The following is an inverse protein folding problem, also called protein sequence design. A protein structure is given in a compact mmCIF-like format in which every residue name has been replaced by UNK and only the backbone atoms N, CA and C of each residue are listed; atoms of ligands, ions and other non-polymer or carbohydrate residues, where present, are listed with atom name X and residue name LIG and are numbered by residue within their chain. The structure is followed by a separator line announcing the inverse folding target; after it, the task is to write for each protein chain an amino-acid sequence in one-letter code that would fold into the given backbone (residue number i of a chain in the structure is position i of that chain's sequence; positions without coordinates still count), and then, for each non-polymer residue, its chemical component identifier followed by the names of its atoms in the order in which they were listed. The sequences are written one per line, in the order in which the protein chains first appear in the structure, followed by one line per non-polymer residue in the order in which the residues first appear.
data_IF_987034394357
#
_entry.id   IF_987034394357
#
_cell.length_a   1.000
_cell.length_b   1.000
_cell.length_c   1.000
_cell.angle_alpha   90.00
_cell.angle_beta   90.00
_cell.angle_gamma   90.00
#
_symmetry.space_group_name_H-M   'P 1'
#
loop_
_entity.id
_entity.type
_entity.pdbx_description
1 polymer ?
#
# COMPACT_ATOMS: atom_id res chain seq x y z
N UNK A 1 -78.16 -14.32 -45.74
CA UNK A 1 -77.72 -15.79 -45.76
C UNK A 1 -76.44 -16.12 -45.27
N UNK A 2 -76.26 -17.22 -44.69
CA UNK A 2 -75.32 -18.11 -44.41
C UNK A 2 -74.34 -17.12 -42.98
N UNK A 3 -75.09 -17.93 -41.89
CA UNK A 3 -74.32 -19.39 -41.41
C UNK A 3 -72.99 -19.43 -40.62
N UNK A 4 -73.12 -19.06 -39.27
CA UNK A 4 -72.35 -19.34 -38.11
C UNK A 4 -70.98 -20.45 -38.21
N UNK A 5 -69.98 -21.19 -37.31
CA UNK A 5 -69.08 -22.02 -37.05
C UNK A 5 -67.90 -22.39 -37.33
N UNK A 6 -66.71 -21.57 -37.14
CA UNK A 6 -66.11 -22.30 -35.65
C UNK A 6 -64.44 -22.90 -35.52
N UNK A 7 -64.01 -22.97 -34.93
CA UNK A 7 -62.41 -23.01 -34.65
C UNK A 7 -61.10 -22.40 -35.27
N UNK A 8 -59.82 -22.87 -34.89
CA UNK A 8 -59.27 -22.57 -33.44
C UNK A 8 -57.73 -23.35 -33.23
N UNK A 9 -56.75 -22.30 -32.62
CA UNK A 9 -55.53 -22.79 -32.18
C UNK A 9 -54.64 -22.18 -33.68
N UNK A 10 -53.48 -21.62 -33.39
CA UNK A 10 -52.05 -22.08 -33.00
C UNK A 10 -51.02 -20.66 -32.77
N UNK A 11 -50.80 -20.96 -31.88
CA UNK A 11 -49.82 -19.71 -31.06
C UNK A 11 -48.18 -19.49 -31.76
N UNK A 12 -47.92 -18.44 -32.43
CA UNK A 12 -46.37 -18.06 -32.48
C UNK A 12 -46.23 -16.93 -31.75
N UNK A 13 -45.35 -17.24 -30.68
CA UNK A 13 -44.38 -16.40 -29.72
C UNK A 13 -43.44 -16.13 -30.71
N UNK A 14 -43.75 -14.70 -30.79
CA UNK A 14 -42.42 -14.00 -31.56
C UNK A 14 -41.45 -13.79 -30.29
N UNK A 15 -40.08 -14.75 -30.56
CA UNK A 15 -39.01 -14.52 -30.05
C UNK A 15 -38.37 -13.41 -30.71
N UNK A 16 -38.33 -12.33 -29.99
CA UNK A 16 -37.88 -11.01 -30.10
C UNK A 16 -36.48 -11.36 -29.18
N UNK A 17 -35.65 -11.78 -30.17
CA UNK A 17 -34.61 -11.78 -29.61
C UNK A 17 -33.55 -10.38 -29.74
N UNK A 18 -34.18 -9.91 -28.12
CA UNK A 18 -33.28 -8.51 -27.79
C UNK A 18 -31.65 -8.91 -27.22
N UNK A 19 -31.20 -8.86 -28.64
CA UNK A 19 -29.47 -8.68 -28.16
C UNK A 19 -29.68 -7.30 -27.20
N UNK A 20 -29.57 -8.19 -26.14
CA UNK A 20 -28.98 -6.96 -24.79
C UNK A 20 -27.66 -6.87 -24.69
N UNK A 21 -27.22 -5.96 -25.89
CA UNK A 21 -26.14 -5.57 -25.58
C UNK A 21 -25.48 -5.02 -24.11
N UNK A 22 -24.73 -5.56 -23.45
CA UNK A 22 -24.17 -5.22 -22.08
C UNK A 22 -23.70 -4.09 -22.47
N UNK A 23 -23.95 -2.70 -22.12
CA UNK A 23 -23.46 -1.72 -22.12
C UNK A 23 -22.22 -1.94 -20.64
N UNK A 24 -21.03 -2.87 -21.12
CA UNK A 24 -20.44 -3.39 -19.82
C UNK A 24 -20.05 -1.19 -19.12
N UNK A 25 -20.56 -1.29 -18.29
CA UNK A 25 -20.14 -0.31 -17.51
C UNK A 25 -18.71 -0.18 -17.69
N UNK A 26 -17.68 0.69 -17.11
CA UNK A 26 -16.44 0.36 -17.43
C UNK A 26 -16.56 -0.31 -15.67
N UNK A 27 -16.01 -1.57 -15.17
CA UNK A 27 -15.43 -1.59 -13.51
C UNK A 27 -16.10 -1.37 -12.72
N UNK A 28 -17.69 -1.71 -12.22
CA UNK A 28 -17.89 -2.45 -11.57
C UNK A 28 -17.17 -3.74 -11.14
N UNK A 29 -16.33 -4.13 -10.94
CA UNK A 29 -15.49 -4.99 -10.64
C UNK A 29 -15.67 -4.45 -9.03
N UNK A 30 -16.02 -5.89 -7.84
CA UNK A 30 -16.44 -5.63 -6.84
C UNK A 30 -15.07 -5.48 -6.03
N UNK A 31 -14.82 -4.18 -5.59
CA UNK A 31 -13.58 -3.66 -5.56
C UNK A 31 -12.57 -4.19 -4.22
N UNK A 32 -12.04 -4.87 -4.56
CA UNK A 32 -10.68 -5.48 -4.01
C UNK A 32 -10.64 -4.38 -2.82
N UNK A 33 -10.91 -5.23 -1.78
CA UNK A 33 -10.90 -3.87 -0.33
C UNK A 33 -9.44 -4.07 0.00
N UNK A 34 -8.90 -2.67 -0.66
CA UNK A 34 -7.45 -2.41 -0.84
C UNK A 34 -6.98 -2.61 1.57
N UNK A 35 -6.01 -3.44 1.63
CA UNK A 35 -5.49 -3.16 3.15
C UNK A 35 -4.74 -2.94 2.98
N UNK A 36 -4.47 -1.60 4.13
CA UNK A 36 -3.24 -0.99 4.12
C UNK A 36 -2.57 -0.77 5.69
N UNK A 37 -1.25 -0.39 6.18
CA UNK A 37 -0.90 -0.68 7.35
C UNK A 37 -1.18 0.77 7.73
N UNK A 38 -2.02 1.37 9.42
CA UNK A 38 -2.38 2.17 10.17
C UNK A 38 -1.12 2.12 11.03
N UNK A 39 -0.40 3.29 11.36
CA UNK A 39 0.30 3.50 12.19
C UNK A 39 -0.47 4.60 13.40
N UNK A 40 -0.62 4.34 14.36
CA UNK A 40 -0.36 5.45 15.17
C UNK A 40 0.66 5.69 15.99
N UNK A 41 1.39 6.92 15.54
CA UNK A 41 2.81 7.24 15.88
C UNK A 41 2.46 7.86 18.28
N UNK A 42 3.80 7.26 18.29
CA UNK A 42 3.89 7.84 19.91
C UNK A 42 4.16 9.51 20.04
N UNK A 43 4.64 9.93 21.00
CA UNK A 43 4.87 10.77 21.65
C UNK A 43 6.52 11.45 20.90
N UNK A 44 7.12 10.58 19.98
CA UNK A 44 8.59 11.27 19.61
C UNK A 44 7.81 10.41 18.16
N UNK A 45 8.98 11.40 17.21
CA UNK A 45 9.27 10.68 15.83
C UNK A 45 9.27 9.24 15.75
N UNK A 46 10.53 8.42 16.24
CA UNK A 46 11.34 7.39 16.27
C UNK A 46 10.01 6.10 16.75
N UNK A 47 8.83 6.87 17.29
CA UNK A 47 7.92 5.89 17.75
C UNK A 47 7.25 5.35 17.09
N UNK A 48 7.49 4.58 15.73
CA UNK A 48 6.62 4.34 14.70
C UNK A 48 6.50 2.72 14.19
N UNK A 49 6.33 2.53 12.64
CA UNK A 49 6.14 1.24 12.75
C UNK A 49 7.72 0.99 12.31
N UNK A 50 8.27 0.06 12.63
CA UNK A 50 9.29 -0.65 12.44
C UNK A 50 9.68 -2.29 11.35
N UNK A 51 10.25 -2.34 10.95
CA UNK A 51 10.93 -3.75 10.27
C UNK A 51 12.21 -4.66 10.49
N UNK A 52 12.03 -5.47 11.61
CA UNK A 52 13.19 -6.10 12.26
C UNK A 52 13.82 -6.76 11.59
N UNK A 53 15.78 -6.80 11.40
CA UNK A 53 15.72 -7.99 10.80
C UNK A 53 15.78 -7.48 9.17
N UNK A 54 16.21 -6.38 8.82
CA UNK A 54 16.27 -6.14 7.83
C UNK A 54 17.35 -6.44 6.49
N UNK A 55 18.75 -7.22 7.59
CA UNK A 55 19.53 -7.67 6.94
C UNK A 55 19.42 -9.05 6.54
N UNK A 56 18.51 -9.75 6.39
CA UNK A 56 18.13 -10.81 5.72
C UNK A 56 17.63 -10.84 4.40
N UNK A 57 17.31 -9.74 4.14
CA UNK A 57 16.83 -9.12 2.58
C UNK A 57 17.72 -7.83 1.83
N UNK A 58 18.61 -7.19 2.68
CA UNK A 58 19.22 -6.30 2.03
C UNK A 58 20.74 -6.42 2.53
N UNK A 59 22.59 -6.42 1.82
CA UNK A 59 23.10 -5.87 2.12
C UNK A 59 24.16 -4.50 1.84
N UNK A 60 25.07 -4.60 2.78
CA UNK A 60 26.20 -3.08 2.49
C UNK A 60 26.87 -3.46 0.73
N UNK A 61 27.22 -2.41 0.70
CA UNK A 61 28.03 -1.95 -0.40
C UNK A 61 27.16 -2.74 -2.04
N UNK A 62 25.51 -2.77 -1.88
CA UNK A 62 25.13 -3.38 -2.56
C UNK A 62 23.80 -2.63 -2.57
N UNK A 63 23.54 -1.50 -4.12
CA UNK A 63 22.51 -0.63 -4.11
C UNK A 63 21.11 -1.36 -4.39
N UNK A 64 20.42 -0.58 -3.59
CA UNK A 64 18.95 -0.70 -4.03
C UNK A 64 17.49 0.40 -4.39
N UNK A 65 17.23 -0.31 -4.41
CA UNK A 65 15.92 0.92 -4.95
C UNK A 65 14.36 0.56 -3.72
N UNK A 66 14.10 1.45 -3.06
CA UNK A 66 12.75 1.12 -1.97
C UNK A 66 12.32 2.26 -2.55
N UNK A 67 10.78 1.62 -2.23
CA UNK A 67 9.11 2.60 -2.57
C UNK A 67 8.47 2.09 -1.55
N UNK A 68 7.90 3.28 -1.30
CA UNK A 68 6.74 3.15 -0.77
C UNK A 68 5.44 4.00 -0.43
N UNK A 69 3.84 4.22 -0.68
CA UNK A 69 3.28 4.14 -0.79
C UNK A 69 2.86 5.34 0.90
N UNK A 70 2.57 6.65 0.66
CA UNK A 70 1.64 6.97 2.23
C UNK A 70 0.76 8.02 2.13
N UNK A 71 -0.12 7.75 3.39
CA UNK A 71 -1.20 8.88 3.53
C UNK A 71 -1.45 9.08 4.86
N UNK A 72 -2.07 10.70 4.73
CA UNK A 72 -2.68 10.99 6.44
C UNK A 72 -3.35 11.78 6.18
N UNK A 73 -4.16 12.38 7.11
CA UNK A 73 -4.92 13.02 7.03
C UNK A 73 -4.91 14.30 7.79
N UNK A 74 -3.85 14.62 8.31
CA UNK A 74 -3.25 15.84 8.99
C UNK A 74 -3.48 17.07 8.18
N UNK A 75 -4.17 18.15 9.06
CA UNK A 75 -4.61 19.48 8.06
C UNK A 75 -3.34 20.02 6.85
N UNK A 76 -2.06 19.99 7.22
CA UNK A 76 -1.41 20.42 6.48
C UNK A 76 -0.11 19.44 5.90
N UNK A 77 0.63 19.29 5.08
CA UNK A 77 1.84 18.49 4.48
C UNK A 77 2.62 18.05 5.25
N UNK A 78 2.72 16.51 5.89
CA UNK A 78 3.66 15.81 6.84
C UNK A 78 4.60 15.58 5.65
N UNK A 79 6.12 16.02 6.69
CA UNK A 79 7.13 15.41 6.00
C UNK A 79 7.76 13.78 6.68
N UNK A 80 8.01 13.08 5.52
CA UNK A 80 8.36 11.52 6.13
C UNK A 80 9.63 11.40 5.69
N UNK A 81 10.34 10.46 6.80
CA UNK A 81 11.97 9.53 5.98
C UNK A 81 11.56 8.55 5.82
N UNK A 82 12.28 7.51 5.52
CA UNK A 82 12.83 5.94 5.40
C UNK A 82 14.10 5.76 5.93
N UNK A 83 14.31 5.13 7.45
CA UNK A 83 15.73 4.99 7.84
C UNK A 83 15.78 4.09 8.39
N UNK A 84 17.25 3.10 7.59
CA UNK A 84 17.70 2.57 7.66
C UNK A 84 18.50 2.42 9.54
N UNK A 85 18.30 1.53 10.22
CA UNK A 85 19.11 1.41 11.55
C UNK A 85 20.55 0.45 11.29
N UNK A 86 21.59 1.02 11.54
CA UNK A 86 22.68 -0.29 11.44
C UNK A 86 23.09 -0.66 12.60
N UNK A 87 23.73 -2.24 12.96
CA UNK A 87 24.23 -3.13 14.26
C UNK A 87 25.11 -1.95 14.95
N UNK A 88 25.61 -1.01 14.88
CA UNK A 88 26.37 -0.09 15.25
C UNK A 88 25.85 1.02 15.94
N UNK A 89 24.20 0.49 15.51
CA UNK A 89 22.84 1.93 16.04
C UNK A 89 23.56 3.56 15.69
N UNK A 90 23.72 3.51 14.50
CA UNK A 90 23.61 4.48 13.49
C UNK A 90 22.41 4.59 12.54
N UNK A 91 22.15 5.82 12.30
CA UNK A 91 20.62 5.80 11.50
C UNK A 91 21.41 6.93 10.00
N UNK A 92 20.77 6.11 9.29
CA UNK A 92 20.81 6.28 7.49
C UNK A 92 19.67 6.65 7.07
N UNK A 93 19.22 7.77 6.59
CA UNK A 93 18.07 7.98 5.79
C UNK A 93 18.50 7.41 4.29
N UNK A 94 17.06 6.94 3.76
CA UNK A 94 17.39 6.11 2.52
C UNK A 94 16.41 7.24 2.18
N UNK A 95 15.34 7.69 2.46
CA UNK A 95 15.08 9.62 1.81
C UNK A 95 14.97 10.40 3.17
N UNK A 96 14.77 11.70 3.32
CA UNK A 96 14.74 12.53 4.02
C UNK A 96 13.36 13.82 3.60
N UNK A 97 12.91 13.71 4.48
CA UNK A 97 11.74 15.09 4.21
C UNK A 97 10.96 14.83 3.00
N UNK A 98 10.71 13.72 2.57
CA UNK A 98 9.83 13.51 1.66
C UNK A 98 8.33 14.53 2.22
N UNK A 99 8.23 15.23 1.06
CA UNK A 99 6.33 15.85 1.68
C UNK A 99 5.30 15.12 0.92
N UNK A 100 4.56 14.84 1.86
CA UNK A 100 3.42 14.31 1.66
C UNK A 100 1.68 14.66 1.64
N UNK A 101 1.46 15.41 0.71
CA UNK A 101 0.32 16.14 1.04
C UNK A 101 -0.94 15.66 1.90
N UNK A 102 -1.90 17.08 2.47
CA UNK A 102 -2.97 15.65 3.24
C UNK A 102 -4.21 15.17 2.62
N UNK A 103 -4.72 14.02 2.70
CA UNK A 103 -5.63 13.17 1.86
C UNK A 103 -5.42 13.21 0.63
N UNK A 104 -4.07 12.32 0.34
CA UNK A 104 -3.20 12.44 -0.72
C UNK A 104 -2.63 10.71 -0.59
N UNK A 105 -2.81 9.70 -1.29
CA UNK A 105 -1.69 8.62 -1.45
C UNK A 105 -0.66 9.35 -2.29
N UNK A 106 0.60 9.02 -1.88
CA UNK A 106 2.13 9.80 -2.29
C UNK A 106 2.96 8.58 -2.55
N UNK A 107 3.51 8.08 -3.60
CA UNK A 107 4.71 6.81 -3.57
C UNK A 107 5.99 7.97 -3.45
N UNK A 108 6.33 7.16 -2.62
CA UNK A 108 7.65 8.02 -2.54
C UNK A 108 9.30 6.77 -3.08
N UNK A 109 9.71 7.13 -3.97
CA UNK A 109 11.04 5.99 -4.75
C UNK A 109 11.88 6.35 -4.07
N UNK A 110 13.32 6.02 -3.93
CA UNK A 110 14.60 6.03 -3.68
C UNK A 110 15.23 5.23 -3.74
N UNK A 111 16.24 5.47 -4.60
CA UNK A 111 17.93 4.71 -4.66
C UNK A 111 18.90 5.03 -3.37
N UNK A 112 19.00 4.12 -2.48
CA UNK A 112 20.19 3.82 -1.74
C UNK A 112 21.11 2.77 -1.32
N UNK A 113 22.35 3.00 -1.29
CA UNK A 113 23.24 1.96 -0.62
C UNK A 113 24.54 2.50 0.36
N UNK A 114 23.69 1.18 1.44
CA UNK A 114 24.70 1.44 2.83
C UNK A 114 25.96 1.21 2.72
N UNK A 115 26.49 1.91 2.94
CA UNK A 115 28.25 1.38 3.01
C UNK A 115 28.51 0.78 3.90
N UNK A 116 29.62 -0.55 3.62
CA UNK A 116 30.08 -1.49 5.24
C UNK A 116 30.97 -0.83 6.10
N UNK A 117 31.49 0.64 5.80
CA UNK A 117 32.03 1.42 6.93
C UNK A 117 31.13 2.17 7.90
N UNK A 118 29.59 2.55 7.70
CA UNK A 118 28.82 2.74 8.15
C UNK A 118 28.21 1.70 9.84
N UNK A 119 28.28 0.51 9.02
CA UNK A 119 28.10 -1.15 9.75
C UNK A 119 26.77 -1.86 8.94
N UNK A 120 26.66 -2.51 9.14
CA UNK A 120 25.58 -3.93 8.82
C UNK A 120 24.52 -3.67 8.94
N UNK A 121 23.35 -3.80 8.15
CA UNK A 121 21.77 -3.10 8.50
C UNK A 121 21.18 -4.11 9.69
N UNK A 122 20.32 -3.47 10.00
CA UNK A 122 19.92 -4.35 11.05
C UNK A 122 18.29 -3.84 11.38
N UNK A 123 17.72 -2.80 10.99
CA UNK A 123 16.25 -2.46 11.20
C UNK A 123 15.70 -1.25 10.48
N UNK A 124 14.72 -1.30 9.55
CA UNK A 124 14.14 -0.05 8.44
C UNK A 124 12.95 0.71 9.74
N UNK A 125 12.82 1.73 9.55
CA UNK A 125 11.79 2.35 10.02
C UNK A 125 11.20 3.44 8.75
N UNK A 126 10.10 3.91 8.86
CA UNK A 126 9.14 5.01 8.18
C UNK A 126 8.82 6.08 9.58
N UNK A 127 9.37 7.18 9.77
CA UNK A 127 9.01 7.90 10.79
C UNK A 127 8.56 9.71 10.07
N UNK A 128 7.43 9.86 10.63
CA UNK A 128 6.97 11.22 10.11
C UNK A 128 7.69 12.42 10.81
N UNK A 129 7.97 13.55 10.38
CA UNK A 129 8.98 14.20 11.34
C UNK A 129 7.62 15.09 12.47
N UNK A 130 6.43 14.65 12.36
CA UNK A 130 5.49 15.01 13.36
C UNK A 130 5.37 14.24 13.74
N UNK A 131 5.25 14.29 15.44
CA UNK A 131 5.00 13.30 16.27
C UNK A 131 3.42 13.08 16.60
N UNK A 132 2.58 12.09 17.43
CA UNK A 132 1.35 12.16 17.79
C UNK A 132 0.25 12.14 16.47
N UNK A 133 0.80 11.64 15.15
CA UNK A 133 -0.07 11.22 14.15
C UNK A 133 -0.48 9.96 13.64
N UNK A 134 -1.54 10.15 13.37
CA UNK A 134 -1.93 8.58 12.15
C UNK A 134 -1.47 8.71 11.15
N UNK A 135 -1.05 7.71 10.39
CA UNK A 135 -0.57 7.78 8.88
C UNK A 135 -0.99 6.48 8.55
N UNK A 136 -0.44 6.16 7.34
CA UNK A 136 -1.22 4.93 6.55
C UNK A 136 -0.29 4.78 5.47
N UNK A 137 0.58 3.45 5.30
CA UNK A 137 1.34 3.06 4.15
C UNK A 137 1.40 1.52 3.36
N UNK A 138 1.54 1.77 2.42
CA UNK A 138 1.25 0.57 1.29
C UNK A 138 2.17 0.18 0.87
N UNK A 139 2.39 -0.46 -0.19
CA UNK A 139 2.88 -0.75 -1.37
C UNK A 139 4.60 -0.96 -0.66
N UNK A 140 5.14 -0.87 0.10
CA UNK A 140 6.54 -1.23 0.60
C UNK A 140 7.29 -2.24 -0.31
N UNK A 141 8.74 -1.74 -1.19
CA UNK A 141 9.07 -2.68 -2.08
C UNK A 141 10.38 -2.48 -1.73
N UNK A 142 11.14 -3.28 -1.83
CA UNK A 142 12.74 -3.04 -1.97
C UNK A 142 12.88 -4.15 -3.68
N UNK A 143 13.52 -3.39 -4.30
CA UNK A 143 14.26 -4.00 -4.95
C UNK A 143 15.72 -4.09 -5.17
N UNK A 144 16.05 -4.76 -5.86
CA UNK A 144 18.05 -5.18 -5.90
C UNK A 144 18.33 -4.44 -7.20
N UNK A 145 19.48 -4.27 -7.37
CA UNK A 145 20.47 -3.61 -8.74
C UNK A 145 19.67 -4.42 -10.12
N UNK A 146 19.55 -5.20 -10.50
CA UNK A 146 18.76 -5.97 -11.30
C UNK A 146 17.27 -6.08 -11.68
N UNK A 147 16.91 -5.36 -10.57
CA UNK A 147 15.13 -5.13 -10.30
C UNK A 147 14.45 -6.34 -9.63
N UNK A 148 15.26 -6.80 -9.20
CA UNK A 148 13.90 -8.18 -8.72
C UNK A 148 13.43 -7.67 -7.41
N UNK A 149 12.96 -8.37 -7.05
CA UNK A 149 11.90 -7.60 -5.57
C UNK A 149 12.15 -8.41 -4.42
N UNK A 150 13.31 -7.94 -3.45
CA UNK A 150 13.85 -9.14 -2.43
C UNK A 150 12.81 -8.65 -1.24
N UNK A 151 12.17 -7.95 -0.89
CA UNK A 151 10.94 -7.83 -0.16
C UNK A 151 9.65 -6.69 -0.63
N UNK A 152 8.56 -7.31 -0.30
CA UNK A 152 7.33 -6.58 -0.67
C UNK A 152 6.63 -6.51 0.67
N UNK A 153 5.62 -5.70 0.94
CA UNK A 153 4.89 -5.38 2.19
C UNK A 153 3.19 -5.05 1.34
N UNK A 154 2.38 -5.62 1.27
CA UNK A 154 1.08 -5.07 0.69
C UNK A 154 -0.24 -5.54 1.33
N UNK A 155 -0.22 -6.09 2.43
CA UNK A 155 -0.81 -6.30 3.24
C UNK A 155 -2.44 -6.65 2.85
N UNK A 156 -2.50 -7.41 1.93
CA UNK A 156 -3.48 -7.63 1.03
C UNK A 156 -4.20 -9.20 2.23
N UNK A 157 -3.20 -10.19 2.71
CA UNK A 157 -3.30 -11.06 3.41
C UNK A 157 -4.15 -10.97 5.16
N UNK A 158 -3.93 -9.60 5.10
CA UNK A 158 -4.95 -9.00 6.53
C UNK A 158 -3.62 -9.49 7.91
N UNK A 159 -2.56 -9.32 7.33
CA UNK A 159 -1.44 -9.38 8.54
C UNK A 159 -0.33 -8.13 8.50
N UNK A 160 0.55 -7.51 9.33
CA UNK A 160 1.25 -6.54 9.25
C UNK A 160 3.08 -7.17 8.57
N UNK A 161 2.86 -8.32 7.92
CA UNK A 161 3.99 -8.62 6.95
C UNK A 161 5.09 -8.56 7.62
N UNK A 162 5.80 -8.30 9.31
CA UNK A 162 6.57 -8.49 9.61
C UNK A 162 6.75 -6.95 10.49
N UNK A 163 6.29 -5.75 9.58
CA UNK A 163 6.10 -4.80 10.28
C UNK A 163 5.88 -4.82 11.72
N UNK A 164 6.10 -3.81 12.97
CA UNK A 164 5.90 -3.94 14.20
C UNK A 164 5.78 -2.55 14.86
N UNK A 165 4.98 -2.02 16.14
CA UNK A 165 4.85 -0.87 16.42
C UNK A 165 6.00 -0.50 17.11
N UNK A 166 6.78 0.18 17.50
CA UNK A 166 7.87 0.49 18.68
C UNK A 166 7.56 1.49 19.47
N UNK A 167 6.61 1.32 20.31
CA UNK A 167 5.92 2.55 21.09
C UNK A 167 5.13 2.98 20.21
N UNK A 168 4.40 2.60 19.14
CA UNK A 168 3.36 2.81 18.68
C UNK A 168 2.44 1.93 18.02
N UNK A 169 1.68 2.29 17.48
CA UNK A 169 0.32 1.13 17.22
C UNK A 169 0.32 0.80 16.02
N UNK A 170 -0.04 -0.25 15.52
CA UNK A 170 -0.29 -0.34 13.90
C UNK A 170 -1.25 -1.68 13.67
N UNK A 171 -2.03 -1.57 12.56
CA UNK A 171 -3.02 -2.65 12.66
C UNK A 171 -2.82 -2.08 10.83
N UNK A 172 -3.60 -3.87 10.38
CA UNK A 172 -3.91 -3.68 9.22
C UNK A 172 -5.45 -3.77 8.97
N UNK A 173 -5.77 -2.11 8.00
CA UNK A 173 -6.80 -1.82 8.16
C UNK A 173 -7.43 -1.53 6.74
N UNK A 174 -8.79 -1.38 6.42
CA UNK A 174 -9.15 -0.98 5.13
C UNK A 174 -8.42 0.30 4.85
N UNK A 175 -8.34 0.57 3.57
CA UNK A 175 -7.68 1.41 2.76
C UNK A 175 -8.60 2.91 2.86
N UNK A 176 -8.52 4.15 3.97
CA UNK A 176 -9.65 4.88 4.56
C UNK A 176 -9.95 6.02 3.38
N UNK A 177 -9.10 6.29 1.86
CA UNK A 177 -9.61 6.85 0.81
C UNK A 177 -10.79 6.22 -0.35
N UNK A 178 -10.81 5.04 0.16
CA UNK A 178 -11.85 4.28 -0.69
C UNK A 178 -13.42 4.90 -0.96
#
# INVERSE_FOLDING_TARGET
MKKWFLVSVLGVFVFLVILSGCVSMPGAEGGVSNRVLKVETGDETWKTAWFYNIENYISTDATYTYSVRIYHEEATSVKFNLTLKTAENQYKPVFHEREVPPATWVTIEATYMLNSADGAPSDIYIEPQTSGIVFYFDDFVIKDEAGEVVLKTDFEDGTPQGWQGNNSTIEVVYDPAQ
#
